data_IF_954652765032
#
_entry.id   IF_954652765032
#
_cell.length_a   1.000
_cell.length_b   1.000
_cell.length_c   1.000
_cell.angle_alpha   90.00
_cell.angle_beta   90.00
_cell.angle_gamma   90.00
#
_symmetry.space_group_name_H-M   'P 1'
#
loop_
_entity.id
_entity.type
_entity.pdbx_description
1 polymer ?
#
# COMPACT_ATOMS: atom_id res chain seq x y z
N UNK A 1 21.29 -5.82 25.89
CA UNK A 1 20.63 -5.06 25.79
C UNK A 1 21.20 -3.57 24.82
N UNK A 2 21.06 -3.36 23.64
CA UNK A 2 21.44 -2.61 23.02
C UNK A 2 20.08 -1.36 22.69
N UNK A 3 20.08 -0.04 23.65
CA UNK A 3 19.26 0.55 23.49
C UNK A 3 19.82 1.65 22.96
N UNK A 4 19.99 1.59 21.11
CA UNK A 4 20.00 2.91 20.33
C UNK A 4 18.99 4.14 20.29
N UNK A 5 19.29 5.19 20.87
CA UNK A 5 18.47 6.42 20.69
C UNK A 5 18.56 7.16 19.22
N UNK A 6 17.23 7.10 19.33
CA UNK A 6 16.55 8.56 19.16
C UNK A 6 16.96 9.54 18.31
N UNK A 7 16.71 10.27 17.28
CA UNK A 7 15.62 10.75 16.45
C UNK A 7 15.44 10.69 14.99
N UNK A 8 14.55 9.69 14.96
CA UNK A 8 13.64 9.34 13.86
C UNK A 8 12.80 9.88 13.56
N UNK A 9 11.90 10.16 12.53
CA UNK A 9 10.77 11.12 12.49
C UNK A 9 10.09 10.73 12.90
N UNK A 10 8.72 11.66 13.44
CA UNK A 10 8.00 11.72 14.19
C UNK A 10 7.02 10.62 14.20
N UNK A 11 7.58 9.35 13.96
CA UNK A 11 6.49 8.10 13.76
C UNK A 11 6.50 7.33 15.13
N UNK A 12 5.71 7.40 16.39
CA UNK A 12 5.47 6.02 16.48
C UNK A 12 5.76 4.72 16.19
N UNK A 13 6.31 4.19 17.59
CA UNK A 13 7.26 2.92 17.31
C UNK A 13 5.51 1.79 17.13
N UNK A 14 4.89 1.45 16.44
CA UNK A 14 3.88 0.64 16.41
C UNK A 14 4.48 -0.23 15.25
N UNK A 15 4.69 -1.70 15.36
CA UNK A 15 4.71 -2.91 14.41
C UNK A 15 3.99 -2.89 13.78
N UNK A 16 3.11 -3.46 13.67
CA UNK A 16 2.04 -4.22 13.02
C UNK A 16 1.41 -2.71 12.24
N UNK A 17 1.09 -1.85 12.59
CA UNK A 17 0.55 -0.83 11.36
C UNK A 17 2.37 -0.24 10.77
N UNK A 18 2.94 -0.04 11.35
CA UNK A 18 4.41 -0.02 10.16
C UNK A 18 4.61 -0.67 9.32
N UNK A 19 4.84 -1.85 9.94
CA UNK A 19 5.10 -3.15 8.98
C UNK A 19 3.82 -3.24 7.85
N UNK A 20 2.41 -3.30 7.83
CA UNK A 20 1.68 -3.43 6.92
C UNK A 20 1.87 -2.15 5.80
N UNK A 21 1.88 -1.16 6.24
CA UNK A 21 2.37 -0.02 5.08
C UNK A 21 3.93 -0.43 3.96
N UNK A 22 4.54 -0.55 5.02
CA UNK A 22 5.71 -1.35 4.22
C UNK A 22 5.88 -2.22 3.44
N UNK A 23 5.07 -3.49 4.12
CA UNK A 23 4.57 -4.31 3.24
C UNK A 23 4.00 -4.32 2.10
N UNK A 24 2.61 -3.36 1.93
CA UNK A 24 1.75 -2.83 1.19
C UNK A 24 2.44 -2.03 0.12
N UNK A 25 3.51 -1.26 0.09
CA UNK A 25 4.19 0.09 -0.29
C UNK A 25 3.49 1.01 0.09
N UNK A 26 2.89 1.44 1.11
CA UNK A 26 2.10 2.65 0.91
C UNK A 26 2.66 3.54 1.96
N UNK A 27 4.39 3.45 1.87
CA UNK A 27 5.08 4.45 2.80
C UNK A 27 5.75 4.71 1.44
N UNK A 28 6.03 6.39 1.81
CA UNK A 28 6.47 6.87 0.97
C UNK A 28 8.36 6.95 1.08
N UNK A 29 8.90 6.90 -0.21
CA UNK A 29 10.10 6.62 -0.39
C UNK A 29 11.30 6.76 0.55
N UNK A 30 11.21 8.12 1.42
CA UNK A 30 11.33 8.52 2.03
C UNK A 30 11.02 7.84 3.93
N UNK A 31 10.30 7.67 3.95
CA UNK A 31 9.71 6.53 5.11
C UNK A 31 10.12 5.01 5.09
N UNK A 32 9.97 4.83 3.75
CA UNK A 32 10.39 3.21 3.47
C UNK A 32 11.81 3.29 3.81
N UNK A 33 12.67 4.42 3.29
CA UNK A 33 14.47 3.72 3.74
C UNK A 33 14.79 3.68 5.30
N UNK A 34 13.51 4.97 6.01
CA UNK A 34 13.55 5.41 7.36
C UNK A 34 13.15 3.49 8.06
N UNK A 35 12.32 3.18 7.74
CA UNK A 35 11.86 2.01 8.07
C UNK A 35 12.82 0.63 7.79
N UNK A 36 13.57 0.35 7.15
CA UNK A 36 14.44 -0.31 6.54
C UNK A 36 15.76 -0.34 7.16
N UNK A 37 16.30 1.09 7.58
CA UNK A 37 17.44 1.10 8.81
C UNK A 37 16.74 0.35 10.11
N UNK A 38 15.39 0.95 10.76
CA UNK A 38 14.81 0.36 11.80
C UNK A 38 14.83 -0.77 12.00
N UNK A 39 14.63 -1.87 10.68
CA UNK A 39 14.29 -3.20 10.76
C UNK A 39 15.78 -3.69 10.92
N UNK A 40 16.26 -3.18 10.54
CA UNK A 40 17.80 -3.94 11.61
C UNK A 40 18.27 -3.73 12.33
N UNK A 41 17.19 -3.25 14.02
CA UNK A 41 17.91 -3.02 15.05
C UNK A 41 16.28 -3.64 15.90
N UNK A 42 15.07 -3.75 15.43
CA UNK A 42 13.83 -4.60 16.07
C UNK A 42 13.43 -5.33 15.23
N UNK A 43 13.38 -6.57 16.80
CA UNK A 43 12.58 -7.86 16.30
C UNK A 43 11.07 -7.86 16.24
N UNK A 44 9.96 -6.95 16.94
CA UNK A 44 9.10 -6.61 16.76
C UNK A 44 8.35 -6.08 15.11
N UNK A 45 9.26 -5.31 14.84
CA UNK A 45 9.08 -4.55 13.28
C UNK A 45 9.94 -5.56 12.45
N UNK A 46 10.57 -6.49 12.39
CA UNK A 46 10.99 -7.28 12.07
C UNK A 46 9.88 -8.85 11.97
N UNK A 47 9.49 -9.10 12.85
CA UNK A 47 8.20 -10.61 12.45
C UNK A 47 7.56 -10.01 12.03
N UNK A 48 6.72 -8.95 12.26
CA UNK A 48 5.52 -8.28 11.76
C UNK A 48 5.87 -8.19 10.16
N UNK A 49 7.02 -7.67 9.81
CA UNK A 49 7.24 -7.93 8.31
C UNK A 49 7.50 -9.26 7.61
N UNK A 50 7.83 -10.20 8.49
CA UNK A 50 7.74 -11.61 7.99
C UNK A 50 6.41 -12.24 7.84
N UNK A 51 5.44 -11.39 8.67
CA UNK A 51 4.06 -12.28 8.70
C UNK A 51 2.86 -11.47 7.70
N UNK A 52 3.14 -10.43 7.11
CA UNK A 52 2.91 -9.20 6.69
C UNK A 52 3.16 -9.82 5.18
N UNK A 53 4.50 -10.31 5.14
CA UNK A 53 4.97 -11.07 3.85
C UNK A 53 3.97 -12.27 3.89
N UNK A 54 4.29 -13.47 4.46
CA UNK A 54 3.65 -14.82 4.81
C UNK A 54 2.31 -14.78 4.42
N UNK A 55 1.31 -13.70 5.16
CA UNK A 55 -0.22 -13.68 4.88
C UNK A 55 -0.64 -13.48 3.57
N UNK A 56 0.08 -12.43 2.59
CA UNK A 56 0.30 -12.35 1.13
C UNK A 56 0.18 -12.78 0.32
N UNK A 57 1.69 -14.12 0.87
CA UNK A 57 1.74 -15.43 -0.55
C UNK A 57 0.40 -16.24 0.09
N UNK A 58 0.02 -16.77 0.95
CA UNK A 58 -1.14 -17.59 1.07
C UNK A 58 -2.68 -16.57 0.61
N UNK A 59 -2.51 -15.90 1.03
CA UNK A 59 -3.68 -15.10 -0.14
C UNK A 59 -3.27 -14.99 -1.45
N UNK A 60 -2.43 -14.89 -2.05
CA UNK A 60 -2.50 -14.81 -3.56
C UNK A 60 -2.17 -16.57 -3.82
N UNK A 61 -1.80 -16.81 -2.88
CA UNK A 61 -1.84 -18.55 -3.47
C UNK A 61 -3.36 -18.88 -3.49
N UNK A 62 -4.01 -18.52 -2.53
CA UNK A 62 -5.46 -18.88 -2.48
C UNK A 62 -6.44 -18.23 -3.45
N UNK A 63 -5.97 -17.49 -4.13
CA UNK A 63 -6.99 -16.59 -5.09
C UNK A 63 -7.29 -17.46 -5.94
N UNK A 64 -8.83 -17.92 -6.51
CA UNK A 64 -9.14 -18.77 -7.66
C UNK A 64 -9.14 -17.89 -8.98
N UNK A 65 -8.94 -18.28 -10.01
CA UNK A 65 -8.85 -18.22 -11.16
C UNK A 65 -9.73 -17.43 -11.32
N UNK A 66 -9.24 -16.57 -12.17
CA UNK A 66 -10.66 -15.33 -12.57
C UNK A 66 -11.57 -15.88 -13.94
N UNK A 67 -12.95 -15.71 -13.77
CA UNK A 67 -13.63 -16.13 -14.54
C UNK A 67 -13.36 -16.03 -16.36
N UNK A 68 -12.99 -16.71 -17.30
CA UNK A 68 -12.86 -16.41 -18.66
C UNK A 68 -13.60 -15.01 -19.11
N UNK A 69 -12.99 -14.19 -19.69
CA UNK A 69 -13.58 -13.02 -20.26
C UNK A 69 -13.83 -11.55 -19.32
N UNK A 70 -13.84 -11.81 -17.95
CA UNK A 70 -13.97 -10.98 -17.27
C UNK A 70 -12.87 -9.67 -17.34
N UNK A 71 -11.59 -10.16 -17.73
CA UNK A 71 -10.78 -8.76 -18.36
C UNK A 71 -11.75 -7.70 -19.34
N UNK A 72 -12.53 -8.73 -20.21
CA UNK A 72 -13.04 -7.74 -21.30
C UNK A 72 -14.41 -7.09 -20.80
N UNK A 73 -15.03 -7.03 -19.90
CA UNK A 73 -15.72 -7.04 -19.22
C UNK A 73 -15.78 -5.63 -18.50
N UNK A 74 -14.80 -6.05 -17.71
CA UNK A 74 -14.15 -4.54 -16.80
C UNK A 74 -13.88 -3.64 -17.69
N UNK A 75 -12.88 -3.77 -18.87
CA UNK A 75 -12.41 -2.96 -19.98
C UNK A 75 -13.63 -2.01 -20.72
N UNK A 76 -14.69 -2.66 -20.88
CA UNK A 76 -15.92 -2.46 -21.49
C UNK A 76 -16.76 -1.38 -20.55
N UNK A 77 -16.46 -1.92 -19.20
CA UNK A 77 -17.46 -1.00 -18.44
C UNK A 77 -16.48 0.32 -18.04
N UNK A 78 -15.01 0.17 -18.00
CA UNK A 78 -14.64 1.24 -17.42
C UNK A 78 -14.63 2.35 -18.51
N UNK A 79 -14.53 1.85 -19.69
CA UNK A 79 -14.57 2.84 -20.69
C UNK A 79 -15.91 3.67 -21.26
N UNK A 80 -16.68 2.67 -20.81
CA UNK A 80 -18.42 3.57 -20.55
C UNK A 80 -18.52 4.58 -19.54
N UNK A 81 -17.60 4.03 -18.47
CA UNK A 81 -17.71 4.91 -17.35
C UNK A 81 -16.94 6.37 -17.67
N UNK A 82 -15.55 5.98 -18.21
CA UNK A 82 -14.79 7.04 -18.54
C UNK A 82 -15.29 8.20 -19.74
N UNK A 83 -16.15 7.72 -20.60
CA UNK A 83 -16.96 8.26 -21.51
C UNK A 83 -17.80 9.34 -20.72
N UNK A 84 -18.52 8.73 -19.46
CA UNK A 84 -19.37 9.74 -18.89
C UNK A 84 -18.93 10.28 -17.62
N UNK A 85 -17.20 11.23 -18.12
CA UNK A 85 -16.58 11.85 -16.93
C UNK A 85 -17.54 13.29 -17.65
N UNK A 86 -17.29 14.44 -16.60
CA UNK A 86 -18.43 15.50 -17.16
C UNK A 86 -18.19 16.20 -18.31
N UNK A 87 -19.27 15.97 -19.22
CA UNK A 87 -19.32 16.90 -20.45
C UNK A 87 -20.03 18.07 -19.50
N UNK A 88 -19.70 18.87 -18.81
CA UNK A 88 -20.32 19.74 -17.95
C UNK A 88 -19.83 20.65 -17.07
N UNK A 89 -19.11 21.31 -17.28
CA UNK A 89 -18.60 22.58 -16.32
C UNK A 89 -17.35 22.93 -17.13
N UNK A 90 -18.29 23.76 -18.32
CA UNK A 90 -17.37 25.28 -18.38
C UNK A 90 -17.93 25.86 -17.53
N UNK A 91 -17.14 26.77 -17.52
CA UNK A 91 -17.31 27.64 -16.36
C UNK A 91 -18.42 28.75 -16.75
N UNK A 92 -19.42 28.83 -15.87
CA UNK A 92 -20.45 29.44 -16.34
C UNK A 92 -20.02 31.52 -15.80
N UNK A 93 -19.14 31.84 -15.23
CA UNK A 93 -18.16 32.66 -14.74
C UNK A 93 -16.81 33.23 -15.59
N UNK A 94 -17.01 33.12 -16.57
CA UNK A 94 -16.36 34.47 -17.52
C UNK A 94 -16.62 35.99 -17.02
N UNK A 95 -16.09 36.98 -16.78
CA UNK A 95 -14.35 37.09 -16.78
C UNK A 95 -13.59 37.27 -15.99
#
# INVERSE_FOLDING_TARGET
MIRWMRRWPRRPHDPERNAAEYVTGELPKRARRWFEAHLLGCEDCWREVLLGRLGRRVAEEAREQAPAGLRDRVRAAVQLTGEAGPAGARDPFGP
#
